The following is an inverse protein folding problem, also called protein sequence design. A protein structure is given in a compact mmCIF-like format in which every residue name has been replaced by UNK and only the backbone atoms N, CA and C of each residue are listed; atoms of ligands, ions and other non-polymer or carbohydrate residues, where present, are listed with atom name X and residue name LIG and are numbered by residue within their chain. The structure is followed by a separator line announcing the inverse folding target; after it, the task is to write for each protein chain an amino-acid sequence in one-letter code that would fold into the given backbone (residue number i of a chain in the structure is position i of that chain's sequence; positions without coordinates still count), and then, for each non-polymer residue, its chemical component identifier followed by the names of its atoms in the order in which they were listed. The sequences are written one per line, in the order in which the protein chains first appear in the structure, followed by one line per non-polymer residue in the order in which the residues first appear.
data_IF_764887331907
#
_entry.id   IF_764887331907
#
_cell.length_a   1.000
_cell.length_b   1.000
_cell.length_c   1.000
_cell.angle_alpha   90.00
_cell.angle_beta   90.00
_cell.angle_gamma   90.00
#
_symmetry.space_group_name_H-M   'P 1'
#
loop_
_entity.id
_entity.type
_entity.pdbx_description
1 polymer ?
#
# COMPACT_ATOMS: atom_id res chain seq x y z
N UNK A 1 13.79 -4.07 22.68
CA UNK A 1 12.82 -4.24 22.05
C UNK A 1 12.67 -3.87 20.09
N UNK A 2 12.16 -4.29 19.51
CA UNK A 2 12.16 -4.09 18.10
C UNK A 2 12.09 -2.66 17.87
N UNK A 3 11.45 -1.45 18.59
CA UNK A 3 11.64 -0.27 18.76
C UNK A 3 12.80 0.38 18.80
N UNK A 4 13.68 -0.29 20.02
CA UNK A 4 14.84 0.36 20.07
C UNK A 4 16.19 -0.16 18.98
N UNK A 5 15.84 -1.60 18.41
CA UNK A 5 16.27 -2.13 17.26
C UNK A 5 16.33 -1.54 15.99
N UNK A 6 15.03 -0.68 15.80
CA UNK A 6 14.63 0.28 14.47
C UNK A 6 15.61 1.46 14.55
N UNK A 7 15.24 2.12 16.22
CA UNK A 7 16.13 3.54 16.22
C UNK A 7 17.81 3.49 16.42
N UNK A 8 18.16 2.15 16.59
CA UNK A 8 19.98 2.32 16.79
C UNK A 8 20.08 1.67 15.31
N UNK A 9 19.40 0.79 14.30
CA UNK A 9 19.17 0.82 12.84
C UNK A 9 19.29 2.29 12.07
N UNK A 10 18.23 2.83 12.63
CA UNK A 10 18.20 4.44 11.85
C UNK A 10 19.51 5.30 12.03
N UNK A 11 19.80 5.08 13.67
CA UNK A 11 20.73 5.68 13.80
C UNK A 11 22.58 5.56 13.01
N UNK A 12 22.72 4.05 12.87
CA UNK A 12 23.50 3.75 12.02
C UNK A 12 23.75 4.07 10.97
N UNK A 13 22.51 3.68 9.85
CA UNK A 13 22.19 4.36 8.86
C UNK A 13 22.79 5.57 8.59
N UNK A 14 22.52 6.64 9.73
CA UNK A 14 22.72 8.04 9.64
C UNK A 14 24.17 8.24 9.29
N UNK A 15 24.44 7.75 10.89
CA UNK A 15 26.12 7.72 10.60
C UNK A 15 27.16 7.54 9.84
N UNK A 16 26.69 6.30 9.04
CA UNK A 16 27.17 5.50 7.20
C UNK A 16 26.73 6.98 6.46
N UNK A 17 25.10 7.40 6.16
CA UNK A 17 25.54 8.56 5.30
C UNK A 17 26.28 9.62 5.29
N UNK A 18 26.53 9.67 6.46
CA UNK A 18 27.04 11.32 7.43
C UNK A 18 28.50 11.11 6.72
N UNK A 19 28.93 9.76 7.04
CA UNK A 19 30.69 9.17 6.87
C UNK A 19 31.15 9.47 5.10
N UNK A 20 29.70 8.71 4.08
CA UNK A 20 29.76 8.54 3.19
C UNK A 20 29.73 10.11 2.60
N UNK A 21 29.05 10.47 2.93
CA UNK A 21 29.10 12.27 2.45
C UNK A 21 30.06 13.09 2.48
N UNK A 22 30.67 12.86 3.72
CA UNK A 22 31.98 13.19 4.07
C UNK A 22 32.98 13.04 2.83
N UNK A 23 33.06 11.37 2.71
CA UNK A 23 34.43 10.85 1.82
C UNK A 23 34.21 11.02 0.33
N UNK A 24 32.90 11.38 0.07
CA UNK A 24 32.55 12.01 -1.02
C UNK A 24 32.98 13.47 -1.03
N UNK A 25 32.26 14.21 -0.10
CA UNK A 25 33.19 15.64 -0.23
C UNK A 25 34.55 15.68 0.12
N UNK A 26 35.20 15.06 0.52
CA UNK A 26 36.91 15.08 0.57
C UNK A 26 37.22 14.48 -0.65
N UNK A 27 36.61 13.49 -1.43
CA UNK A 27 36.83 13.06 -2.71
C UNK A 27 37.23 14.09 -3.70
N UNK A 28 35.74 15.14 -3.74
CA UNK A 28 35.10 16.14 -4.56
C UNK A 28 36.26 17.31 -4.46
N UNK A 29 36.88 17.09 -3.03
CA UNK A 29 38.15 18.24 -2.69
C UNK A 29 39.05 17.91 -3.01
N UNK A 30 39.63 16.75 -2.39
CA UNK A 30 40.97 16.13 -3.36
C UNK A 30 41.08 16.04 -4.75
N UNK A 31 40.10 15.60 -5.37
CA UNK A 31 40.13 15.61 -7.10
C UNK A 31 40.02 17.30 -7.68
N UNK A 32 39.38 18.18 -7.29
CA UNK A 32 39.68 19.51 -7.73
C UNK A 32 40.97 19.73 -6.94
N UNK A 33 41.20 19.44 -5.88
CA UNK A 33 42.75 19.89 -5.75
C UNK A 33 43.69 19.72 -6.60
N UNK A 34 43.49 17.96 -7.46
CA UNK A 34 44.49 17.39 -7.97
C UNK A 34 44.24 17.97 -9.67
N UNK A 35 43.18 19.03 -10.04
CA UNK A 35 43.03 19.47 -11.30
C UNK A 35 43.55 20.80 -10.71
N UNK A 36 44.83 21.73 -10.49
CA UNK A 36 45.25 22.36 -9.60
C UNK A 36 46.69 23.29 -11.06
N UNK A 37 46.15 22.67 -12.50
CA UNK A 37 46.85 22.98 -13.70
C UNK A 37 46.37 24.14 -14.35
N UNK A 38 45.08 24.52 -14.41
CA UNK A 38 44.12 25.37 -15.02
C UNK A 38 43.81 26.55 -15.02
N UNK A 39 43.65 27.11 -15.84
CA UNK A 39 43.10 28.41 -15.76
C UNK A 39 41.89 28.75 -14.82
N UNK A 40 42.23 30.17 -14.14
CA UNK A 40 41.54 30.74 -12.97
C UNK A 40 40.09 30.99 -13.21
N UNK A 41 40.14 31.53 -14.59
CA UNK A 41 38.36 31.59 -15.05
C UNK A 41 37.38 31.10 -15.60
N UNK A 42 37.99 29.70 -15.52
CA UNK A 42 37.15 28.61 -16.44
C UNK A 42 36.26 27.67 -15.29
N UNK A 43 35.37 26.84 -15.72
CA UNK A 43 34.98 25.74 -14.88
C UNK A 43 35.57 25.37 -13.84
N UNK A 44 36.76 24.92 -13.57
CA UNK A 44 37.63 24.82 -12.02
C UNK A 44 37.75 25.73 -11.41
N UNK A 45 37.84 27.27 -11.41
CA UNK A 45 37.90 28.19 -11.18
C UNK A 45 36.65 28.11 -10.37
N UNK A 46 35.15 28.18 -11.20
CA UNK A 46 34.15 27.89 -10.49
C UNK A 46 34.24 27.32 -9.20
N UNK A 47 33.90 25.81 -9.63
CA UNK A 47 34.21 24.75 -8.90
C UNK A 47 34.68 24.86 -7.24
N UNK A 48 35.86 25.22 -7.53
CA UNK A 48 36.90 25.34 -6.61
C UNK A 48 36.24 26.61 -5.71
N UNK A 49 35.56 28.10 -5.97
CA UNK A 49 34.92 28.83 -5.63
C UNK A 49 33.46 28.19 -4.82
N UNK A 50 32.74 27.37 -5.26
CA UNK A 50 31.50 26.92 -4.89
C UNK A 50 32.04 25.70 -3.76
N UNK A 51 33.14 24.92 -3.77
CA UNK A 51 33.88 24.46 -2.93
C UNK A 51 34.01 25.19 -1.73
N UNK A 52 34.92 25.86 -2.05
CA UNK A 52 35.47 26.82 -0.80
C UNK A 52 33.98 27.51 0.32
N UNK A 53 32.75 28.22 -0.75
CA UNK A 53 31.45 28.62 -0.18
C UNK A 53 31.18 27.28 0.67
N UNK A 54 30.82 26.03 -0.06
CA UNK A 54 30.22 24.89 0.70
C UNK A 54 31.10 24.68 2.23
N UNK A 55 32.71 24.54 1.91
CA UNK A 55 33.17 24.02 3.12
C UNK A 55 32.90 25.67 4.63
N UNK A 56 33.45 26.98 3.97
CA UNK A 56 32.51 28.13 4.82
C UNK A 56 31.62 27.86 5.23
N UNK A 57 30.50 27.80 5.10
CA UNK A 57 28.85 26.94 5.16
C UNK A 57 28.66 25.81 5.47
N UNK A 58 29.60 24.76 5.95
CA UNK A 58 29.71 23.93 6.34
C UNK A 58 28.33 23.02 7.36
N UNK A 59 27.92 23.82 7.99
CA UNK A 59 26.89 23.31 8.70
C UNK A 59 25.89 23.62 8.20
N UNK A 60 25.22 24.14 7.78
CA UNK A 60 24.40 24.53 7.06
C UNK A 60 24.14 23.85 5.52
N UNK A 61 25.31 23.70 4.75
CA UNK A 61 25.44 22.58 3.82
C UNK A 61 25.12 21.21 4.12
N UNK A 62 25.66 20.56 5.08
CA UNK A 62 25.33 19.59 5.04
C UNK A 62 23.49 19.06 6.05
N UNK A 63 23.27 20.74 6.42
CA UNK A 63 21.37 20.32 6.72
C UNK A 63 21.04 20.38 5.43
N UNK A 64 21.54 21.21 4.32
CA UNK A 64 20.72 20.71 3.21
C UNK A 64 21.03 19.58 2.56
N UNK A 65 22.40 19.53 2.26
CA UNK A 65 22.21 17.68 2.15
C UNK A 65 21.43 16.61 2.57
N UNK A 66 21.25 16.55 3.90
CA UNK A 66 20.25 15.76 4.84
C UNK A 66 18.90 15.82 4.46
N UNK A 67 18.59 17.33 4.05
CA UNK A 67 17.24 17.56 4.06
C UNK A 67 16.89 16.41 2.14
N UNK A 68 17.70 16.90 1.27
CA UNK A 68 17.66 16.84 -0.12
C UNK A 68 17.58 14.84 0.41
N UNK A 69 18.68 14.20 0.71
CA UNK A 69 18.99 13.00 0.75
C UNK A 69 17.66 12.51 1.72
N UNK A 70 16.83 12.70 2.61
CA UNK A 70 15.85 12.42 3.01
C UNK A 70 14.38 12.29 2.27
N UNK A 71 14.39 13.52 1.24
CA UNK A 71 13.55 13.60 0.54
C UNK A 71 13.40 12.81 -0.65
N UNK A 72 14.68 12.52 -1.19
CA UNK A 72 14.88 11.34 -2.09
C UNK A 72 14.61 10.01 -1.41
N UNK A 73 15.35 10.00 -0.50
CA UNK A 73 14.94 8.53 -0.10
C UNK A 73 13.15 7.85 0.48
N UNK A 74 12.54 9.33 1.12
CA UNK A 74 11.23 9.50 0.95
C UNK A 74 10.28 8.95 -0.32
N UNK A 75 10.76 9.19 -1.25
CA UNK A 75 10.59 9.28 -2.67
C UNK A 75 10.46 8.01 -3.21
N UNK A 76 11.82 7.26 -2.92
CA UNK A 76 12.15 5.83 -3.29
C UNK A 76 11.25 4.90 -2.79
N UNK A 77 11.76 5.48 -1.48
CA UNK A 77 10.72 4.57 -0.77
C UNK A 77 9.33 4.36 -0.81
N UNK A 78 8.35 4.93 -1.36
CA UNK A 78 7.57 5.49 -1.78
C UNK A 78 7.18 4.80 -3.12
N UNK A 79 7.74 4.45 -3.66
CA UNK A 79 7.97 4.26 -4.97
C UNK A 79 8.41 2.50 -5.17
N UNK A 80 9.07 2.20 -4.38
CA UNK A 80 9.26 0.62 -3.70
C UNK A 80 7.96 0.20 -3.56
N UNK A 81 7.67 0.67 -2.20
CA UNK A 81 6.71 0.33 -1.27
C UNK A 81 5.35 -0.09 -2.05
N UNK A 82 4.95 0.88 -3.05
CA UNK A 82 3.41 0.88 -3.85
C UNK A 82 4.00 -0.45 -4.86
N UNK A 83 5.08 -0.77 -5.75
CA UNK A 83 5.31 -1.56 -6.55
C UNK A 83 5.24 -3.00 -5.74
N UNK A 84 5.82 -3.06 -4.39
CA UNK A 84 5.86 -4.28 -3.93
C UNK A 84 4.38 -4.89 -2.88
N UNK A 85 3.91 -3.91 -2.79
CA UNK A 85 2.21 -3.95 -2.01
C UNK A 85 1.33 -4.75 -3.20
N UNK A 86 1.45 -3.65 -4.09
CA UNK A 86 0.62 -4.06 -5.64
C UNK A 86 0.60 -5.50 -5.85
N UNK A 87 2.40 -6.35 -6.35
CA UNK A 87 2.41 -6.97 -7.01
C UNK A 87 2.15 -8.33 -5.95
N UNK A 88 2.53 -7.97 -4.61
CA UNK A 88 2.52 -9.36 -3.69
C UNK A 88 0.78 -9.57 -3.68
N UNK A 89 -0.02 -8.26 -3.51
CA UNK A 89 -1.25 -8.46 -3.44
C UNK A 89 -2.28 -9.18 -4.53
N UNK A 90 -1.55 -8.56 -5.67
CA UNK A 90 -2.25 -9.17 -6.72
C UNK A 90 -1.59 -10.95 -7.46
N UNK A 91 -0.31 -11.22 -6.56
CA UNK A 91 -0.33 -13.04 -7.11
C UNK A 91 -0.59 -13.49 -5.79
N UNK A 92 -1.79 -13.06 -4.85
CA UNK A 92 -2.46 -13.53 -3.65
C UNK A 92 -4.09 -13.98 -4.64
N UNK A 93 -3.63 -13.39 -5.63
CA UNK A 93 -5.41 -13.98 -6.22
C UNK A 93 -5.59 -14.86 -7.36
N UNK A 94 -5.89 -15.73 -7.77
CA UNK A 94 -6.09 -16.37 -8.47
C UNK A 94 -5.82 -15.76 -9.77
N UNK A 95 -5.56 -16.24 -11.14
CA UNK A 95 -5.69 -15.68 -12.44
C UNK A 95 -7.38 -15.37 -12.59
N UNK A 96 -7.97 -16.23 -12.40
CA UNK A 96 -9.52 -16.59 -13.00
C UNK A 96 -10.25 -15.84 -11.82
N UNK A 97 -9.68 -14.86 -11.27
CA UNK A 97 -10.35 -13.90 -10.01
C UNK A 97 -11.66 -13.03 -10.38
N UNK A 98 -12.73 -13.44 -10.46
CA UNK A 98 -13.65 -11.72 -10.82
C UNK A 98 -13.31 -10.59 -10.56
N UNK A 99 -13.21 -9.54 -11.51
CA UNK A 99 -12.97 -8.19 -10.70
C UNK A 99 -14.01 -7.34 -11.41
N UNK A 100 -15.25 -7.66 -11.68
CA UNK A 100 -16.07 -7.42 -11.61
C UNK A 100 -17.45 -7.43 -10.65
N UNK A 101 -17.91 -6.48 -10.37
CA UNK A 101 -19.14 -6.70 -9.28
C UNK A 101 -19.97 -6.21 -9.39
N UNK A 102 -21.36 -6.48 -9.84
CA UNK A 102 -23.01 -5.87 -10.32
C UNK A 102 -24.15 -5.97 -8.62
N UNK A 103 -24.15 -4.70 -8.05
CA UNK A 103 -25.01 -4.58 -7.21
C UNK A 103 -25.64 -3.59 -7.33
N UNK A 104 -26.95 -3.53 -6.66
CA UNK A 104 -28.02 -2.70 -6.45
C UNK A 104 -28.69 -3.06 -7.79
N UNK A 105 -29.10 -3.65 -8.34
CA UNK A 105 -29.51 -4.06 -10.16
C UNK A 105 -31.32 -4.02 -9.03
N UNK A 106 -31.93 -3.36 -10.18
CA UNK A 106 -33.55 -2.62 -9.72
C UNK A 106 -34.18 -3.78 -10.02
N UNK A 107 -35.35 -4.35 -9.54
CA UNK A 107 -35.96 -5.69 -10.47
C UNK A 107 -36.19 -5.31 -11.66
N UNK A 108 -36.81 -4.06 -12.27
CA UNK A 108 -37.24 -3.60 -13.48
C UNK A 108 -36.01 -3.69 -14.16
N UNK A 109 -34.50 -3.76 -14.14
CA UNK A 109 -33.56 -3.36 -14.83
C UNK A 109 -33.10 -4.58 -14.83
N UNK A 110 -33.49 -6.16 -14.32
CA UNK A 110 -32.46 -7.05 -13.79
C UNK A 110 -32.39 -7.48 -15.42
N UNK A 111 -33.96 -8.18 -16.11
CA UNK A 111 -33.95 -9.07 -17.27
C UNK A 111 -33.18 -8.16 -18.69
N UNK A 112 -32.60 -6.85 -18.16
CA UNK A 112 -32.13 -6.13 -19.52
C UNK A 112 -30.78 -6.21 -19.23
N UNK A 113 -30.26 -6.57 -17.93
CA UNK A 113 -28.91 -6.33 -17.25
C UNK A 113 -28.40 -8.34 -17.51
N UNK A 114 -29.25 -8.78 -17.45
CA UNK A 114 -28.48 -10.41 -17.52
C UNK A 114 -28.56 -10.46 -19.23
N UNK A 115 -29.43 -9.68 -20.02
CA UNK A 115 -29.13 -10.12 -21.55
C UNK A 115 -27.87 -9.44 -22.32
N UNK A 116 -27.45 -8.50 -21.27
CA UNK A 116 -25.99 -7.42 -21.53
C UNK A 116 -25.30 -8.02 -21.37
N UNK A 117 -25.74 -8.71 -19.91
CA UNK A 117 -23.94 -9.35 -19.53
C UNK A 117 -23.89 -10.75 -20.11
N UNK A 118 -24.71 -11.44 -20.81
CA UNK A 118 -24.49 -12.41 -21.24
C UNK A 118 -23.80 -12.33 -22.64
N UNK A 119 -23.90 -11.11 -23.34
CA UNK A 119 -23.54 -10.73 -24.28
C UNK A 119 -21.95 -10.12 -24.33
N UNK A 120 -21.39 -9.96 -23.53
CA UNK A 120 -20.26 -9.07 -23.11
C UNK A 120 -19.29 -10.00 -21.93
N UNK A 121 -19.82 -10.99 -21.19
CA UNK A 121 -19.42 -11.83 -20.20
C UNK A 121 -19.24 -13.18 -20.58
N UNK A 122 -18.12 -14.01 -20.83
CA UNK A 122 -18.13 -14.97 -20.78
C UNK A 122 -18.19 -16.37 -20.17
N UNK A 123 -17.89 -15.77 -18.89
CA UNK A 123 -18.32 -16.56 -17.65
C UNK A 123 -19.21 -14.89 -16.62
N UNK A 124 -20.50 -15.49 -16.16
CA UNK A 124 -21.08 -14.53 -14.85
C UNK A 124 -21.56 -15.53 -13.69
N UNK A 125 -21.49 -15.14 -12.95
CA UNK A 125 -22.49 -15.60 -11.34
C UNK A 125 -24.26 -15.01 -11.60
N UNK A 126 -24.94 -16.19 -11.32
CA UNK A 126 -25.99 -15.82 -11.02
C UNK A 126 -26.59 -14.86 -10.54
N UNK A 127 -27.59 -13.69 -10.96
CA UNK A 127 -27.72 -12.68 -9.80
C UNK A 127 -28.91 -13.48 -8.93
N UNK A 128 -28.20 -12.90 -7.45
CA UNK A 128 -28.75 -13.23 -6.39
C UNK A 128 -29.48 -12.12 -5.41
N UNK A 129 -30.80 -12.10 -4.87
CA UNK A 129 -31.37 -10.69 -4.70
C UNK A 129 -31.24 -10.55 -3.56
N UNK A 130 -30.73 -9.11 -2.83
CA UNK A 130 -30.45 -8.78 -1.71
C UNK A 130 -31.84 -8.17 -0.76
N UNK A 131 -32.08 -9.18 0.68
CA UNK A 131 -32.81 -8.57 1.36
C UNK A 131 -32.37 -8.20 2.74
N UNK A 132 -33.13 -6.91 3.16
CA UNK A 132 -32.47 -6.87 4.18
C UNK A 132 -33.48 -7.95 5.47
N UNK A 133 -32.85 -8.45 6.86
CA UNK A 133 -33.26 -9.12 7.08
C UNK A 133 -32.63 -8.93 8.90
N UNK A 134 -33.48 -8.96 10.01
CA UNK A 134 -32.85 -9.11 11.02
C UNK A 134 -33.07 -10.15 12.05
N UNK A 135 -32.29 -10.99 12.17
CA UNK A 135 -32.37 -12.83 13.38
C UNK A 135 -33.26 -11.96 14.10
N UNK A 136 -34.48 -12.64 14.56
CA UNK A 136 -35.62 -12.17 15.43
C UNK A 136 -35.56 -13.90 16.44
N UNK A 137 -35.52 -14.71 16.13
CA UNK A 137 -35.28 -16.12 16.80
C UNK A 137 -34.72 -17.16 16.05
N UNK A 138 -33.94 -18.32 16.55
CA UNK A 138 -33.33 -19.24 16.30
C UNK A 138 -34.31 -20.93 16.70
N UNK A 139 -34.85 -21.53 16.10
CA UNK A 139 -35.57 -22.40 16.76
C UNK A 139 -36.25 -21.86 17.66
N UNK A 140 -37.62 -20.57 17.36
CA UNK A 140 -38.14 -20.58 18.44
C UNK A 140 -37.28 -19.72 19.89
N UNK A 141 -36.11 -19.94 20.05
CA UNK A 141 -35.47 -19.39 21.08
C UNK A 141 -34.81 -18.00 20.77
N UNK A 142 -34.86 -16.39 21.66
CA UNK A 142 -33.84 -16.01 21.54
C UNK A 142 -32.31 -15.88 20.74
N UNK A 143 -31.77 -15.67 19.53
CA UNK A 143 -31.07 -15.90 19.02
C UNK A 143 -29.54 -15.80 19.63
N UNK A 144 -29.13 -14.80 20.79
CA UNK A 144 -28.22 -15.32 21.89
C UNK A 144 -28.23 -16.33 22.30
N UNK A 145 -29.41 -17.20 22.95
CA UNK A 145 -29.58 -18.54 23.78
C UNK A 145 -29.58 -19.56 22.78
N UNK A 146 -29.72 -19.38 21.38
CA UNK A 146 -29.53 -20.26 20.17
C UNK A 146 -28.15 -21.14 20.25
N UNK A 147 -27.68 -20.24 19.94
CA UNK A 147 -25.95 -20.07 19.96
C UNK A 147 -24.59 -19.97 21.20
N UNK A 148 -23.99 -21.07 20.80
CA UNK A 148 -23.03 -21.45 21.73
C UNK A 148 -22.21 -19.87 22.74
N UNK A 149 -22.02 -20.07 23.54
CA UNK A 149 -21.29 -19.25 24.40
C UNK A 149 -20.63 -18.47 23.13
N UNK A 150 -19.60 -18.65 22.76
CA UNK A 150 -18.32 -18.13 21.68
C UNK A 150 -18.93 -17.20 20.96
N UNK A 151 -20.07 -17.55 20.09
CA UNK A 151 -20.45 -16.76 18.75
C UNK A 151 -22.00 -15.69 19.21
N UNK A 152 -21.86 -15.76 20.90
CA UNK A 152 -23.56 -14.54 21.85
C UNK A 152 -22.74 -13.05 21.19
N UNK A 153 -21.68 -13.55 21.05
CA UNK A 153 -20.89 -11.67 21.18
C UNK A 153 -21.07 -11.04 19.41
N UNK A 154 -21.19 -12.19 18.54
CA UNK A 154 -21.25 -11.83 17.23
C UNK A 154 -22.47 -10.49 16.67
N UNK A 155 -21.99 -9.61 16.18
CA UNK A 155 -22.30 -8.66 15.59
C UNK A 155 -23.78 -8.98 14.64
N UNK A 156 -23.79 -10.01 13.78
CA UNK A 156 -24.77 -10.69 13.24
C UNK A 156 -26.23 -10.91 14.13
N UNK A 157 -25.98 -11.06 14.97
CA UNK A 157 -27.16 -11.20 15.84
C UNK A 157 -27.86 -10.31 16.25
N UNK A 158 -27.28 -9.14 16.33
CA UNK A 158 -27.96 -7.26 16.94
C UNK A 158 -28.04 -6.35 15.82
N UNK A 159 -28.01 -6.77 14.51
CA UNK A 159 -27.91 -6.19 13.82
C UNK A 159 -29.07 -6.35 12.16
N UNK A 160 -29.13 -5.57 11.68
CA UNK A 160 -29.95 -5.43 10.59
C UNK A 160 -28.71 -6.30 9.28
N UNK A 161 -28.95 -7.67 8.67
CA UNK A 161 -28.13 -8.21 7.89
C UNK A 161 -28.50 -8.05 6.39
N UNK A 162 -27.63 -8.03 5.11
CA UNK A 162 -27.99 -8.13 3.92
C UNK A 162 -27.73 -9.36 3.83
N UNK A 163 -29.06 -10.02 3.39
CA UNK A 163 -29.24 -11.39 2.85
C UNK A 163 -29.64 -11.81 1.56
N UNK A 164 -29.46 -13.07 1.01
CA UNK A 164 -29.52 -13.47 0.10
C UNK A 164 -30.30 -14.84 0.37
N UNK A 165 -30.99 -15.51 -0.60
CA UNK A 165 -32.02 -16.42 -0.61
C UNK A 165 -31.96 -17.38 -2.26
N UNK A 166 -32.18 -18.18 -2.16
CA UNK A 166 -32.22 -19.12 -3.48
C UNK A 166 -32.95 -20.38 -3.27
N UNK A 167 -34.13 -20.47 -4.11
CA UNK A 167 -34.94 -21.78 -4.33
C UNK A 167 -33.88 -22.93 -3.93
N UNK A 168 -32.91 -23.21 -4.99
CA UNK A 168 -32.21 -24.46 -5.26
C UNK A 168 -31.05 -24.26 -4.48
N UNK A 169 -30.09 -25.72 -4.30
CA UNK A 169 -28.90 -25.05 -3.52
C UNK A 169 -27.94 -25.10 -4.89
N UNK A 170 -26.85 -23.97 -4.51
CA UNK A 170 -25.54 -23.78 -5.21
C UNK A 170 -24.33 -24.87 -5.57
N UNK A 171 -24.34 -24.58 -7.17
CA UNK A 171 -23.22 -26.01 -7.09
C UNK A 171 -22.16 -25.95 -6.00
N UNK A 172 -22.10 -25.07 -5.64
CA UNK A 172 -20.50 -25.04 -4.89
C UNK A 172 -21.19 -25.52 -3.34
N UNK A 173 -21.77 -25.15 -3.17
CA UNK A 173 -22.46 -25.92 -1.83
C UNK A 173 -22.67 -27.53 -1.96
N UNK A 174 -22.51 -28.29 -0.63
CA UNK A 174 -22.76 -29.43 -0.60
C UNK A 174 -23.38 -29.78 1.03
N UNK A 175 -24.47 -30.48 0.72
CA UNK A 175 -25.00 -31.10 2.09
C UNK A 175 -24.28 -31.98 2.61
N UNK A 176 -23.87 -31.67 4.12
CA UNK A 176 -23.35 -32.59 4.77
C UNK A 176 -24.17 -33.04 6.13
#
# INVERSE_FOLDING_TARGET
GLAAGLLAGCMVALGVLWGLAGLILDGLLRLAARLDGGDPAGLRGSLRLGARQLARRRNASLGQMLAFAVTFFAMTMIALVRGDLLTTWQAQLPEDTPNHFAINIQPGERDDFEQRLEAIAEASSDLYPMVRGRITAINGQPPRQAVPPEARGENALRRELNLTWREDLPSGNRLV
#
